data_IF_535340163673
#
_entry.id   IF_535340163673
#
_cell.length_a   1.000
_cell.length_b   1.000
_cell.length_c   1.000
_cell.angle_alpha   90.00
_cell.angle_beta   90.00
_cell.angle_gamma   90.00
#
_symmetry.space_group_name_H-M   'P 1'
#
loop_
_entity.id
_entity.type
_entity.pdbx_description
1 polymer ?
#
# COMPACT_ATOMS: atom_id res chain seq x y z
N UNK A 1 -8.59 -31.59 18.79
CA UNK A 1 -7.34 -30.16 19.46
C UNK A 1 -6.69 -29.60 18.97
N UNK A 2 -6.96 -28.56 18.85
CA UNK A 2 -6.55 -27.56 17.73
C UNK A 2 -5.14 -27.04 17.53
N UNK A 3 -4.35 -27.65 16.16
CA UNK A 3 -2.95 -26.84 15.88
C UNK A 3 -2.95 -25.27 15.51
N UNK A 4 -1.94 -24.89 17.13
CA UNK A 4 -2.43 -23.75 17.05
C UNK A 4 -1.16 -23.19 15.82
N UNK A 5 -1.54 -22.68 15.10
CA UNK A 5 -0.38 -21.99 13.51
C UNK A 5 -1.47 -20.62 14.05
N UNK A 6 -0.47 -19.69 14.72
CA UNK A 6 -0.50 -18.20 14.28
C UNK A 6 0.68 -17.49 14.63
N UNK A 7 1.53 -16.47 14.44
CA UNK A 7 1.29 -16.26 12.95
C UNK A 7 3.16 -15.83 12.15
N UNK A 8 3.17 -16.21 10.81
CA UNK A 8 3.88 -15.48 10.19
C UNK A 8 3.92 -13.93 10.12
N UNK A 9 2.82 -13.32 10.62
CA UNK A 9 2.42 -11.92 10.22
C UNK A 9 3.79 -11.30 11.03
N UNK A 10 4.17 -11.70 12.47
CA UNK A 10 4.86 -10.73 13.24
C UNK A 10 6.21 -10.84 13.24
N UNK A 11 6.66 -12.01 12.43
CA UNK A 11 8.18 -11.47 11.84
C UNK A 11 8.65 -10.63 10.58
N UNK A 12 7.16 -10.38 9.74
CA UNK A 12 7.37 -9.51 8.77
C UNK A 12 7.19 -8.02 9.09
N UNK A 13 6.88 -7.40 10.51
CA UNK A 13 6.66 -6.52 11.21
C UNK A 13 8.05 -5.78 11.53
N UNK A 14 8.86 -6.71 12.12
CA UNK A 14 10.03 -6.44 12.81
C UNK A 14 11.12 -6.19 11.76
N UNK A 15 11.16 -5.95 10.16
CA UNK A 15 12.09 -5.82 9.18
C UNK A 15 12.02 -4.85 8.94
N UNK A 16 10.28 -4.35 9.05
CA UNK A 16 9.75 -3.37 8.25
C UNK A 16 9.92 -2.07 8.94
N UNK A 17 10.49 -2.07 10.47
CA UNK A 17 10.65 -0.77 11.19
C UNK A 17 11.97 -0.25 11.02
N UNK A 18 13.00 -1.28 10.59
CA UNK A 18 14.50 -0.58 9.97
C UNK A 18 14.13 0.18 9.01
N UNK A 19 13.05 -0.24 8.13
CA UNK A 19 12.69 1.01 7.23
C UNK A 19 12.04 2.47 7.38
N UNK A 20 11.38 2.34 8.06
CA UNK A 20 11.02 3.50 8.62
C UNK A 20 11.95 4.62 9.04
N UNK A 21 13.13 4.59 9.50
CA UNK A 21 13.64 5.10 10.20
C UNK A 21 15.14 5.26 8.83
N UNK A 22 14.70 5.50 7.74
CA UNK A 22 15.05 5.88 6.61
C UNK A 22 15.04 7.35 6.09
N UNK A 23 15.61 8.20 6.23
CA UNK A 23 15.16 9.88 5.70
C UNK A 23 13.87 9.87 4.42
N UNK A 24 14.62 9.24 3.70
CA UNK A 24 13.10 9.20 2.98
C UNK A 24 12.01 8.78 2.89
N UNK A 25 12.29 7.83 4.02
CA UNK A 25 11.06 7.37 4.33
C UNK A 25 9.90 8.13 5.26
N UNK A 26 10.75 8.82 6.11
CA UNK A 26 10.51 9.80 6.78
C UNK A 26 9.57 10.74 6.51
N UNK A 27 10.50 11.56 5.10
CA UNK A 27 9.76 12.46 4.25
C UNK A 27 8.37 12.24 3.82
N UNK A 28 8.13 10.40 3.33
CA UNK A 28 7.39 10.57 2.20
C UNK A 28 5.96 10.02 3.49
N UNK A 29 6.36 9.51 5.08
CA UNK A 29 5.51 9.68 5.76
C UNK A 29 4.89 11.25 6.01
N UNK A 30 5.86 12.17 5.81
CA UNK A 30 5.24 13.43 6.54
C UNK A 30 4.58 14.32 5.24
N UNK A 31 4.79 13.52 4.06
CA UNK A 31 4.14 13.97 2.49
C UNK A 31 2.59 13.47 2.77
N UNK A 32 2.37 11.96 3.52
CA UNK A 32 1.44 11.27 3.55
C UNK A 32 0.61 12.19 4.68
N UNK A 33 0.86 12.83 6.13
CA UNK A 33 0.65 13.40 6.93
C UNK A 33 -0.39 14.56 6.47
N UNK A 34 0.73 15.13 5.32
CA UNK A 34 0.19 16.70 4.68
C UNK A 34 -0.60 16.36 4.08
N UNK A 35 -1.46 15.36 3.34
CA UNK A 35 -2.29 14.85 2.57
C UNK A 35 -3.63 14.38 3.72
N UNK A 36 -3.73 14.61 4.72
CA UNK A 36 -4.79 13.82 6.00
C UNK A 36 -4.45 12.93 6.32
N UNK A 37 -3.51 11.95 5.78
CA UNK A 37 -3.28 10.75 6.54
C UNK A 37 -3.11 10.64 8.31
N UNK A 38 -3.38 9.66 9.26
CA UNK A 38 -2.69 10.06 10.66
C UNK A 38 -1.37 9.30 10.66
N UNK A 39 -0.58 9.48 11.29
CA UNK A 39 0.79 9.09 11.16
C UNK A 39 0.97 7.34 11.48
N UNK A 40 -0.15 6.79 11.78
CA UNK A 40 -0.29 5.04 12.01
C UNK A 40 -0.93 5.07 10.81
N UNK A 41 -1.87 5.33 10.06
CA UNK A 41 -2.47 5.48 8.37
C UNK A 41 -1.68 5.23 7.84
N UNK A 42 -0.59 6.65 7.62
CA UNK A 42 0.27 6.90 7.19
C UNK A 42 1.69 5.94 6.99
N UNK A 43 1.93 5.35 7.84
CA UNK A 43 3.01 4.22 8.17
C UNK A 43 2.31 2.62 7.10
N UNK A 44 0.83 2.46 7.79
CA UNK A 44 0.06 1.54 7.14
C UNK A 44 0.13 1.15 5.67
N UNK A 45 -0.37 2.30 5.19
CA UNK A 45 -0.35 2.51 3.53
C UNK A 45 1.05 2.48 2.92
N UNK A 46 2.56 3.05 3.10
CA UNK A 46 3.37 3.25 3.18
C UNK A 46 3.71 1.61 3.21
N UNK A 47 3.61 1.06 4.60
CA UNK A 47 4.31 -0.39 4.36
C UNK A 47 3.55 -1.38 3.33
N UNK A 48 2.41 -0.63 3.31
CA UNK A 48 1.59 -2.23 2.35
C UNK A 48 1.77 -1.38 0.51
N UNK A 49 1.92 -0.54 0.51
CA UNK A 49 1.97 -0.21 -1.48
C UNK A 49 4.15 -0.30 -1.38
N UNK A 50 5.01 0.45 -0.36
CA UNK A 50 6.18 -0.05 -0.90
C UNK A 50 6.87 -0.88 -1.83
N UNK A 51 6.26 -2.13 -1.47
CA UNK A 51 6.97 -2.87 -2.75
C UNK A 51 6.57 -2.55 -3.90
N UNK A 52 5.55 -3.05 -4.00
CA UNK A 52 5.09 -2.40 -5.63
C UNK A 52 5.28 -1.70 -6.17
N UNK A 53 5.18 -0.36 -5.22
CA UNK A 53 5.67 0.84 -5.88
C UNK A 53 7.13 1.25 -6.33
N UNK A 54 8.05 0.43 -5.18
CA UNK A 54 9.44 0.19 -5.54
C UNK A 54 9.70 -0.51 -6.62
N UNK A 55 8.88 -1.62 -7.63
CA UNK A 55 9.10 -2.48 -8.52
C UNK A 55 8.70 -1.65 -9.40
N UNK A 56 7.43 -0.77 -9.36
CA UNK A 56 7.25 -0.40 -10.45
C UNK A 56 7.45 1.27 -10.89
N UNK A 57 8.06 2.08 -10.08
CA UNK A 57 8.56 2.98 -10.08
C UNK A 57 9.93 3.86 -10.21
N UNK A 58 10.43 2.25 -9.58
CA UNK A 58 12.22 2.37 -9.25
C UNK A 58 12.37 2.48 -8.47
N UNK A 59 14.01 3.68 -8.24
CA UNK A 59 14.93 3.91 -6.90
C UNK A 59 14.06 5.66 -6.57
N UNK A 60 13.78 5.21 -5.29
CA UNK A 60 13.49 7.15 -4.65
C UNK A 60 13.39 7.97 -5.34
N UNK A 61 11.80 7.92 -5.77
CA UNK A 61 10.97 9.15 -6.30
C UNK A 61 11.51 10.00 -5.48
N UNK A 62 10.72 11.58 -5.93
CA UNK A 62 10.52 12.47 -4.95
C UNK A 62 8.89 11.71 -4.04
N UNK A 63 9.40 12.42 -2.62
CA UNK A 63 9.11 11.91 -1.59
C UNK A 63 7.35 12.28 -1.50
N UNK A 64 7.14 13.62 -2.53
CA UNK A 64 6.12 14.05 -2.54
C UNK A 64 5.07 13.56 -3.84
N UNK A 65 5.79 12.69 -4.62
CA UNK A 65 5.52 12.27 -5.41
C UNK A 65 4.97 10.74 -5.36
N UNK A 66 5.62 10.05 -4.63
CA UNK A 66 5.72 9.12 -4.22
C UNK A 66 4.56 8.87 -3.23
N UNK A 67 4.30 9.67 -2.05
CA UNK A 67 2.99 9.88 -1.39
C UNK A 67 1.86 10.33 -2.19
N UNK A 68 1.84 10.86 -3.33
CA UNK A 68 0.32 10.96 -4.14
C UNK A 68 0.22 9.99 -5.35
N UNK A 69 1.28 9.30 -5.65
CA UNK A 69 0.98 7.71 -6.08
C UNK A 69 0.49 6.19 -4.86
N UNK A 70 0.79 6.61 -4.05
CA UNK A 70 0.17 5.79 -3.25
C UNK A 70 -1.12 6.30 -3.14
N UNK A 71 -1.45 7.22 -2.63
CA UNK A 71 -2.91 7.90 -2.36
C UNK A 71 -3.87 7.67 -3.47
N UNK A 72 -3.11 7.67 -4.73
CA UNK A 72 -4.04 7.22 -6.03
C UNK A 72 -4.23 5.51 -6.05
N UNK A 73 -3.49 5.30 -5.98
CA UNK A 73 -3.60 3.47 -5.96
C UNK A 73 -4.38 3.10 -4.87
N UNK A 74 -4.56 4.13 -3.42
CA UNK A 74 -5.19 3.65 -2.47
C UNK A 74 -6.83 4.33 -2.65
N UNK A 75 -6.80 5.00 -3.52
CA UNK A 75 -8.40 5.77 -3.84
C UNK A 75 -8.78 4.55 -5.14
N UNK A 76 -8.01 3.83 -5.83
CA UNK A 76 -8.31 3.56 -6.72
C UNK A 76 -8.33 1.86 -6.66
N UNK A 77 -8.08 1.10 -5.41
CA UNK A 77 -8.29 0.08 -4.94
C UNK A 77 -9.60 0.66 -4.16
N UNK A 78 -10.00 1.21 -3.41
CA UNK A 78 -11.07 1.34 -2.67
C UNK A 78 -11.98 1.45 -3.70
N UNK A 79 -12.02 2.17 -5.13
CA UNK A 79 -13.11 2.75 -5.57
C UNK A 79 -14.15 1.12 -6.03
N UNK A 80 -15.32 2.03 -5.62
CA UNK A 80 -16.20 0.87 -6.46
C UNK A 80 -16.05 1.05 -8.12
N UNK A 81 -16.56 0.08 -8.18
CA UNK A 81 -16.83 0.10 -9.98
C UNK A 81 -18.23 0.76 -10.43
N UNK A 82 -17.75 0.91 -11.40
CA UNK A 82 -18.89 2.26 -12.29
C UNK A 82 -18.81 1.56 -13.75
N UNK A 83 -20.23 0.98 -14.40
CA UNK A 83 -19.98 0.51 -15.60
C UNK A 83 -19.85 2.02 -16.65
N UNK A 84 -20.10 3.26 -16.29
CA UNK A 84 -20.17 4.28 -17.48
C UNK A 84 -18.67 4.71 -17.24
N UNK A 85 -17.95 4.35 -16.27
CA UNK A 85 -16.71 5.02 -16.53
C UNK A 85 -15.73 3.76 -17.32
N UNK A 86 -14.98 4.83 -18.65
CA UNK A 86 -14.34 3.69 -19.39
C UNK A 86 -13.09 3.48 -18.99
N UNK A 87 -12.44 3.89 -17.78
CA UNK A 87 -11.36 3.93 -17.11
C UNK A 87 -11.49 2.61 -16.25
N UNK A 88 -12.16 2.12 -16.30
CA UNK A 88 -13.06 0.81 -15.39
C UNK A 88 -12.86 -0.34 -15.72
N UNK A 89 -12.78 -1.51 -15.47
CA UNK A 89 -12.88 -3.03 -16.29
C UNK A 89 -13.14 -3.71 -15.08
N UNK A 90 -14.66 -4.39 -15.70
CA UNK A 90 -15.24 -5.46 -14.66
C UNK A 90 -14.43 -6.77 -14.34
N UNK A 91 -13.85 -6.55 -13.49
CA UNK A 91 -12.83 -8.00 -13.42
C UNK A 91 -13.37 -8.97 -12.08
N UNK A 92 -14.94 -8.81 -11.98
CA UNK A 92 -15.20 -9.51 -10.91
C UNK A 92 -15.55 -10.78 -10.98
N UNK A 93 -15.58 -11.38 -12.23
CA UNK A 93 -15.60 -12.48 -13.50
C UNK A 93 -14.25 -13.16 -12.91
N UNK A 94 -13.48 -12.81 -12.79
CA UNK A 94 -11.79 -13.37 -12.33
C UNK A 94 -11.85 -13.64 -11.24
N UNK A 95 -12.51 -13.07 -9.77
CA UNK A 95 -12.42 -13.47 -8.68
C UNK A 95 -12.36 -14.69 -8.22
N UNK A 96 -13.32 -15.13 -8.60
CA UNK A 96 -14.34 -16.83 -8.94
C UNK A 96 -12.69 -17.90 -9.32
N UNK A 97 -12.41 -17.25 -10.09
CA UNK A 97 -10.85 -18.52 -10.75
C UNK A 97 -9.32 -18.13 -10.11
N UNK A 98 -9.38 -17.21 -9.30
CA UNK A 98 -8.27 -16.64 -8.44
C UNK A 98 -7.95 -17.49 -6.79
N UNK A 99 -9.10 -18.58 -6.65
CA UNK A 99 -9.05 -19.00 -5.87
C UNK A 99 -9.25 -20.59 -5.76
N UNK A 100 -8.05 -20.78 -5.97
CA UNK A 100 -7.84 -22.50 -5.98
C UNK A 100 -6.94 -23.14 -5.45
#
# INVERSE_FOLDING_TARGET
>A
MASRRHPKKVRLLMNKMHMLDKPYIRSVIQELENLGYTGEDAKEMLVRYYRVMRWTVGFEPNAEDFAREIVEIQKAVNRKYDPTDPNQIYVGHLRGKLIK
#
